data_IF_217483850178
#
_entry.id   IF_217483850178
#
_cell.length_a   1.000
_cell.length_b   1.000
_cell.length_c   1.000
_cell.angle_alpha   90.00
_cell.angle_beta   90.00
_cell.angle_gamma   90.00
#
_symmetry.space_group_name_H-M   'P 1'
#
loop_
_entity.id
_entity.type
_entity.pdbx_description
1 polymer ?
#
# COMPACT_ATOMS: atom_id res chain seq x y z
N UNK A 1 -10.39 62.33 34.90
CA UNK A 1 -8.76 61.70 33.56
C UNK A 1 -9.15 59.72 33.48
N UNK A 2 -10.36 59.24 33.31
CA UNK A 2 -11.37 58.73 33.24
C UNK A 2 -10.39 57.36 32.10
N UNK A 3 -9.50 56.27 32.29
CA UNK A 3 -8.28 55.33 32.02
C UNK A 3 -9.27 54.58 31.29
N UNK A 4 -9.85 55.12 29.88
CA UNK A 4 -10.48 53.61 29.21
C UNK A 4 -9.34 52.52 29.44
N UNK A 5 -9.51 52.03 30.02
CA UNK A 5 -9.70 50.01 29.90
C UNK A 5 -9.85 49.84 28.64
N UNK A 6 -10.00 49.89 27.52
CA UNK A 6 -9.12 49.09 26.88
C UNK A 6 -10.15 47.58 27.44
N UNK A 7 -11.24 47.50 26.93
CA UNK A 7 -11.43 45.88 27.02
C UNK A 7 -11.29 45.11 26.10
N UNK A 8 -9.85 45.18 25.82
CA UNK A 8 -9.10 44.35 24.64
C UNK A 8 -8.99 42.90 25.43
N UNK A 9 -9.50 42.37 26.02
CA UNK A 9 -9.02 41.67 27.44
C UNK A 9 -8.78 40.08 26.11
N UNK A 10 -9.89 39.64 25.34
CA UNK A 10 -10.11 38.00 25.11
C UNK A 10 -10.42 37.72 23.37
N UNK A 11 -10.71 39.00 22.98
CA UNK A 11 -10.75 38.42 21.30
C UNK A 11 -9.77 38.27 20.57
N UNK A 12 -8.64 39.16 21.00
CA UNK A 12 -7.27 38.00 20.35
C UNK A 12 -7.19 36.66 20.58
N UNK A 13 -6.63 36.34 21.89
CA UNK A 13 -6.63 35.05 22.35
C UNK A 13 -7.34 34.05 21.25
N UNK A 14 -9.01 34.50 21.82
CA UNK A 14 -9.55 33.92 21.07
C UNK A 14 -9.47 33.83 19.55
N UNK A 15 -9.78 34.67 18.66
CA UNK A 15 -9.20 34.63 17.13
C UNK A 15 -7.62 33.73 17.26
N UNK A 16 -7.05 33.93 17.95
CA UNK A 16 -5.53 32.65 17.41
C UNK A 16 -6.18 31.72 18.08
N UNK A 17 -6.47 31.04 18.97
CA UNK A 17 -7.27 29.31 19.42
C UNK A 17 -8.28 29.06 17.92
N UNK A 18 -9.14 29.42 17.81
CA UNK A 18 -9.50 29.28 16.37
C UNK A 18 -9.16 29.17 15.31
N UNK A 19 -8.09 29.93 14.89
CA UNK A 19 -7.13 29.91 13.53
C UNK A 19 -6.33 28.74 13.96
N UNK A 20 -5.70 28.17 15.29
CA UNK A 20 -4.95 26.97 15.48
C UNK A 20 -5.89 25.98 15.47
N UNK A 21 -7.04 25.90 15.50
CA UNK A 21 -7.69 24.89 15.26
C UNK A 21 -8.36 24.41 14.23
N UNK A 22 -8.83 25.50 13.15
CA UNK A 22 -8.93 25.20 11.88
C UNK A 22 -7.55 24.93 10.77
N UNK A 23 -6.23 25.48 10.95
CA UNK A 23 -5.31 24.85 10.74
C UNK A 23 -4.78 23.00 10.81
N UNK A 24 -5.16 23.04 12.58
CA UNK A 24 -5.07 21.75 12.36
C UNK A 24 -6.13 20.58 12.06
N UNK A 25 -7.36 21.26 11.72
CA UNK A 25 -8.32 20.49 11.25
C UNK A 25 -7.93 20.39 9.85
N UNK A 26 -7.40 21.11 8.83
CA UNK A 26 -7.21 21.23 7.91
C UNK A 26 -5.89 20.34 7.89
N UNK A 27 -4.72 20.40 8.43
CA UNK A 27 -3.52 19.32 8.67
C UNK A 27 -4.45 17.89 8.28
N UNK A 28 -5.14 17.68 9.51
CA UNK A 28 -5.60 16.38 9.53
C UNK A 28 -6.84 15.87 8.09
N UNK A 29 -7.38 16.93 7.83
CA UNK A 29 -7.92 16.52 6.74
C UNK A 29 -7.25 16.13 5.18
N UNK A 30 -6.16 16.62 5.12
CA UNK A 30 -5.12 16.80 4.57
C UNK A 30 -3.96 15.29 4.45
N UNK A 31 -4.01 15.06 6.11
CA UNK A 31 -3.53 13.87 5.75
C UNK A 31 -4.25 12.78 5.59
N UNK A 32 -5.02 12.60 6.04
CA UNK A 32 -6.81 11.61 6.00
C UNK A 32 -6.65 11.26 4.40
N UNK A 33 -6.83 12.36 3.69
CA UNK A 33 -6.53 12.58 2.47
C UNK A 33 -5.62 12.14 1.64
N UNK A 34 -4.68 12.29 2.04
CA UNK A 34 -3.12 11.62 1.72
C UNK A 34 -3.06 10.44 1.83
N UNK A 35 -3.62 9.20 2.78
CA UNK A 35 -3.60 8.57 3.28
C UNK A 35 -4.51 7.41 2.91
N UNK A 36 -5.43 7.80 2.54
CA UNK A 36 -6.28 6.90 1.44
C UNK A 36 -6.73 6.92 0.63
N UNK A 37 -5.61 7.92 -0.51
CA UNK A 37 -5.04 7.89 -1.85
C UNK A 37 -3.58 6.66 -1.80
N UNK A 38 -2.74 6.49 -0.57
CA UNK A 38 -2.25 5.54 -0.54
C UNK A 38 -2.24 4.26 -0.42
N UNK A 39 -3.82 4.14 0.22
CA UNK A 39 -4.37 2.86 0.61
C UNK A 39 -4.57 2.29 -0.24
N UNK A 40 -5.59 3.40 -1.31
CA UNK A 40 -5.95 2.97 -2.58
C UNK A 40 -4.80 2.42 -3.84
N UNK A 41 -3.96 2.84 -3.94
CA UNK A 41 -2.64 2.88 -4.53
C UNK A 41 -2.04 1.41 -4.33
N UNK A 42 -2.01 1.05 -2.87
CA UNK A 42 -1.76 -0.24 -2.33
C UNK A 42 -2.47 -1.42 -2.71
N UNK A 43 -3.94 -1.34 -2.62
CA UNK A 43 -4.63 -2.12 -2.80
C UNK A 43 -4.74 -2.54 -4.31
N UNK A 44 -4.41 -1.64 -5.22
CA UNK A 44 -4.41 -1.50 -6.50
C UNK A 44 -3.14 -3.10 -6.56
N UNK A 45 -2.10 -2.24 -6.09
CA UNK A 45 -0.62 -2.98 -6.59
C UNK A 45 -0.93 -4.59 -5.73
N UNK A 46 -1.50 -4.55 -4.80
CA UNK A 46 -1.82 -5.70 -3.92
C UNK A 46 -2.74 -6.62 -4.90
N UNK A 47 -4.10 -6.37 -5.51
CA UNK A 47 -4.73 -7.05 -6.36
C UNK A 47 -4.20 -7.70 -7.47
N UNK A 48 -3.21 -6.77 -8.10
CA UNK A 48 -2.40 -7.46 -9.25
C UNK A 48 -1.09 -8.31 -8.64
N UNK A 49 -0.39 -8.54 -7.74
CA UNK A 49 0.41 -9.08 -6.78
C UNK A 49 -0.08 -10.24 -6.41
N UNK A 50 -1.23 -10.25 -6.30
CA UNK A 50 -1.87 -11.31 -5.77
C UNK A 50 -2.45 -12.34 -7.09
N UNK A 51 -3.14 -12.20 -8.20
CA UNK A 51 -3.34 -12.21 -9.62
C UNK A 51 -2.12 -13.11 -10.15
N UNK A 52 -1.15 -11.84 -10.53
CA UNK A 52 0.04 -12.62 -10.38
C UNK A 52 0.86 -13.58 -10.27
N UNK A 53 0.68 -13.79 -8.88
CA UNK A 53 1.54 -14.94 -8.11
C UNK A 53 0.29 -16.04 -8.47
N UNK A 54 -0.80 -15.72 -8.36
CA UNK A 54 -1.55 -16.72 -8.52
C UNK A 54 -1.65 -17.52 -9.94
N UNK A 55 -1.17 -16.58 -11.04
CA UNK A 55 -0.97 -17.11 -12.29
C UNK A 55 0.45 -17.74 -12.55
N UNK A 56 1.70 -17.84 -11.93
CA UNK A 56 2.31 -17.86 -11.43
C UNK A 56 2.58 -19.40 -11.01
N UNK A 57 2.28 -19.59 -9.55
CA UNK A 57 2.15 -20.98 -9.18
C UNK A 57 1.24 -21.89 -10.39
N UNK A 58 0.38 -21.27 -10.92
CA UNK A 58 -0.84 -22.23 -11.88
C UNK A 58 0.02 -22.82 -12.87
N UNK A 59 0.59 -21.45 -13.47
CA UNK A 59 1.66 -21.94 -14.47
C UNK A 59 2.58 -22.99 -14.53
N UNK A 60 3.59 -23.07 -13.49
CA UNK A 60 4.66 -24.09 -13.12
C UNK A 60 3.69 -25.47 -12.36
N UNK A 61 2.35 -25.23 -11.68
CA UNK A 61 2.25 -26.58 -11.65
C UNK A 61 1.34 -27.37 -13.14
N UNK A 62 0.91 -26.37 -13.84
CA UNK A 62 0.77 -26.75 -14.97
C UNK A 62 1.80 -27.64 -15.79
N UNK A 63 3.34 -26.85 -16.04
CA UNK A 63 4.12 -27.13 -16.41
C UNK A 63 4.31 -28.74 -15.89
N UNK A 64 4.73 -29.31 -14.33
CA UNK A 64 4.24 -30.26 -13.39
C UNK A 64 3.64 -31.42 -14.38
N UNK A 65 2.50 -31.31 -13.92
CA UNK A 65 1.19 -31.43 -14.60
C UNK A 65 1.16 -32.30 -16.11
N UNK A 66 1.62 -31.31 -16.80
CA UNK A 66 1.62 -32.16 -18.19
C UNK A 66 2.61 -32.21 -19.11
N UNK A 67 3.98 -31.66 -18.50
CA UNK A 67 4.76 -31.41 -19.53
C UNK A 67 6.05 -33.19 -19.16
N UNK A 68 5.81 -33.86 -20.29
CA UNK A 68 6.85 -35.12 -19.58
C UNK A 68 8.38 -35.00 -20.41
N UNK A 69 8.34 -34.12 -21.01
CA UNK A 69 9.73 -33.96 -21.49
C UNK A 69 10.73 -32.66 -21.45
N UNK A 70 11.45 -32.44 -20.91
CA UNK A 70 12.66 -31.43 -20.58
C UNK A 70 12.59 -30.42 -21.50
N UNK A 71 11.98 -29.79 -22.20
CA UNK A 71 11.92 -28.80 -23.41
C UNK A 71 11.75 -27.33 -22.88
N UNK A 72 10.65 -27.27 -21.66
CA UNK A 72 10.51 -25.36 -21.12
C UNK A 72 12.22 -25.58 -19.99
N UNK A 73 12.60 -23.65 -20.37
CA UNK A 73 13.19 -23.00 -19.23
C UNK A 73 12.99 -23.77 -17.90
N UNK A 74 12.10 -23.14 -17.27
CA UNK A 74 11.50 -23.80 -16.02
C UNK A 74 12.10 -24.70 -15.85
N UNK A 75 11.68 -26.18 -16.18
CA UNK A 75 12.43 -27.63 -16.19
C UNK A 75 13.50 -27.18 -15.87
N UNK A 76 14.69 -26.91 -17.50
CA UNK A 76 15.61 -26.42 -17.21
C UNK A 76 16.68 -25.85 -15.78
N UNK A 77 15.88 -25.16 -15.77
CA UNK A 77 16.38 -24.65 -13.91
C UNK A 77 15.92 -24.90 -13.05
N UNK A 78 14.89 -26.14 -12.93
CA UNK A 78 14.93 -27.21 -12.01
C UNK A 78 13.83 -26.75 -11.15
N UNK A 79 12.67 -25.50 -11.77
CA UNK A 79 11.96 -25.11 -10.70
C UNK A 79 10.66 -26.25 -10.83
N UNK A 80 10.35 -26.81 -12.08
CA UNK A 80 9.36 -27.86 -12.01
C UNK A 80 9.48 -29.12 -10.88
N UNK A 81 10.14 -29.63 -10.46
CA UNK A 81 10.30 -30.81 -10.21
C UNK A 81 9.68 -31.39 -9.09
N UNK A 82 8.64 -30.25 -8.57
CA UNK A 82 7.47 -30.81 -7.54
C UNK A 82 6.45 -29.83 -7.82
N UNK A 83 5.49 -30.10 -6.99
CA UNK A 83 4.47 -29.02 -7.26
C UNK A 83 4.38 -27.99 -6.49
N UNK A 84 3.95 -26.34 -7.07
CA UNK A 84 4.30 -25.27 -6.17
C UNK A 84 3.49 -24.62 -5.29
N UNK A 85 4.15 -24.02 -4.18
CA UNK A 85 2.96 -23.68 -3.40
C UNK A 85 3.58 -22.40 -3.39
N UNK A 86 2.72 -21.26 -2.37
CA UNK A 86 3.13 -20.20 -2.14
C UNK A 86 4.26 -19.62 -1.53
N UNK A 87 4.82 -20.63 -0.88
CA UNK A 87 6.16 -20.45 0.04
C UNK A 87 7.23 -20.62 -1.22
N UNK A 88 7.06 -21.48 -2.27
CA UNK A 88 8.34 -21.68 -3.51
C UNK A 88 8.64 -20.13 -4.08
N UNK A 89 7.39 -19.31 -3.89
CA UNK A 89 7.77 -17.77 -4.62
C UNK A 89 8.73 -17.01 -3.46
N UNK A 90 8.44 -17.32 -2.22
CA UNK A 90 9.59 -16.52 -1.61
C UNK A 90 11.26 -17.15 -1.88
N UNK A 91 11.56 -17.99 -2.25
CA UNK A 91 12.51 -18.90 -2.89
C UNK A 91 12.89 -18.36 -3.56
N UNK A 92 12.26 -17.89 -4.69
CA UNK A 92 12.66 -17.71 -6.24
C UNK A 92 11.59 -15.97 -6.84
N UNK A 93 12.82 -14.83 -5.70
CA UNK A 93 11.97 -13.72 -5.61
C UNK A 93 12.18 -13.01 -7.13
N UNK A 94 13.08 -13.00 -8.07
CA UNK A 94 13.04 -13.07 -9.55
C UNK A 94 11.67 -13.34 -10.53
N UNK A 95 11.15 -14.33 -10.20
CA UNK A 95 10.16 -14.92 -10.93
C UNK A 95 8.94 -14.45 -11.08
N UNK A 96 8.69 -13.03 -10.26
CA UNK A 96 7.59 -12.69 -9.76
C UNK A 96 8.42 -11.06 -10.69
#
# INVERSE_FOLDING_TARGET
MALQIVEQKDYRIGKELTQRLERTNDILRRQTGRWHRRQNKFGKIWAQTEMTTGLVVSYFNWIWSNIRWVTTAAMRARLTLKHWNWHDLVSYPTVI
#
